data_IF_615684978168
#
_entry.id   IF_615684978168
#
_cell.length_a   1.000
_cell.length_b   1.000
_cell.length_c   1.000
_cell.angle_alpha   90.00
_cell.angle_beta   90.00
_cell.angle_gamma   90.00
#
_symmetry.space_group_name_H-M   'P 1'
#
loop_
_entity.id
_entity.type
_entity.pdbx_description
1 polymer ?
#
# COMPACT_ATOMS: atom_id res chain seq x y z
N UNK A 1 -0.74 -11.70 5.05
CA UNK A 1 -0.96 -10.52 3.92
C UNK A 1 0.15 -10.21 3.06
N UNK A 2 0.62 -8.83 4.18
CA UNK A 2 1.68 -7.72 3.51
C UNK A 2 2.83 -8.43 3.32
N UNK A 3 3.78 -9.34 3.81
CA UNK A 3 4.74 -10.22 3.00
C UNK A 3 4.37 -10.71 2.08
N UNK A 4 3.40 -11.53 1.92
CA UNK A 4 2.85 -12.26 0.48
C UNK A 4 2.67 -10.88 -0.72
N UNK A 5 2.35 -10.21 -0.53
CA UNK A 5 1.68 -9.05 -1.21
C UNK A 5 3.20 -8.40 -1.91
N UNK A 6 3.94 -8.25 -0.70
CA UNK A 6 5.48 -7.87 -1.10
C UNK A 6 6.17 -8.70 -1.91
N UNK A 7 5.91 -9.86 -1.31
CA UNK A 7 7.04 -10.93 -2.56
C UNK A 7 6.62 -11.04 -3.99
N UNK A 8 5.09 -11.23 -3.86
CA UNK A 8 4.72 -10.67 -5.45
C UNK A 8 4.87 -10.08 -6.25
N UNK A 9 4.82 -8.34 -5.42
CA UNK A 9 4.92 -7.55 -6.36
C UNK A 9 5.99 -7.36 -6.63
N UNK A 10 7.49 -7.74 -5.45
CA UNK A 10 8.51 -7.57 -5.86
C UNK A 10 9.17 -8.59 -6.98
N UNK A 11 8.42 -9.52 -7.05
CA UNK A 11 8.50 -10.50 -8.30
C UNK A 11 8.05 -9.97 -9.53
N UNK A 12 6.86 -9.80 -9.54
CA UNK A 12 6.45 -9.34 -10.92
C UNK A 12 7.01 -8.15 -11.17
N UNK A 13 7.74 -6.98 -10.37
CA UNK A 13 8.10 -5.90 -10.93
C UNK A 13 9.79 -6.30 -11.21
N UNK A 14 10.30 -7.23 -10.79
CA UNK A 14 11.55 -7.71 -11.05
C UNK A 14 10.97 -8.22 -12.35
N UNK A 15 10.62 -9.23 -12.75
CA UNK A 15 9.87 -9.68 -14.10
C UNK A 15 9.96 -8.35 -15.51
N UNK A 16 9.31 -7.60 -14.91
CA UNK A 16 8.84 -6.34 -15.71
C UNK A 16 9.86 -5.63 -15.90
N UNK A 17 11.28 -5.97 -15.66
CA UNK A 17 12.20 -4.89 -15.70
C UNK A 17 13.14 -6.05 -16.73
N UNK A 18 13.33 -7.05 -16.37
CA UNK A 18 14.17 -8.20 -16.79
C UNK A 18 13.08 -8.27 -18.31
N UNK A 19 12.20 -8.31 -18.55
CA UNK A 19 11.65 -7.84 -19.89
C UNK A 19 11.76 -6.69 -20.68
N UNK A 20 12.25 -5.51 -20.21
CA UNK A 20 12.29 -4.71 -20.48
C UNK A 20 14.09 -4.41 -21.15
N UNK A 21 15.34 -4.94 -20.30
CA UNK A 21 16.17 -5.32 -20.36
C UNK A 21 16.17 -5.66 -21.89
N UNK A 22 15.42 -7.01 -21.74
CA UNK A 22 15.92 -8.53 -22.68
C UNK A 22 15.20 -7.58 -24.13
N UNK A 23 14.38 -6.80 -24.59
CA UNK A 23 13.98 -6.05 -25.51
C UNK A 23 15.44 -5.67 -26.29
N UNK A 24 16.25 -4.06 -25.45
CA UNK A 24 17.08 -3.54 -25.35
C UNK A 24 18.34 -4.16 -25.53
N UNK A 25 18.75 -5.24 -24.96
CA UNK A 25 19.87 -6.13 -24.90
C UNK A 25 20.59 -6.07 -26.31
N UNK A 26 20.38 -5.83 -27.56
CA UNK A 26 21.12 -6.03 -28.52
C UNK A 26 21.55 -4.08 -28.92
N UNK A 27 21.32 -3.53 -28.47
CA UNK A 27 21.65 -1.94 -28.80
C UNK A 27 22.84 -1.91 -27.57
N UNK A 28 22.61 -2.23 -26.26
CA UNK A 28 23.37 -2.31 -25.22
C UNK A 28 24.73 -2.91 -25.57
N UNK A 29 24.57 -4.34 -26.47
CA UNK A 29 25.94 -5.12 -26.84
C UNK A 29 26.24 -4.14 -27.88
N UNK A 30 25.98 -3.57 -28.69
CA UNK A 30 26.71 -2.33 -29.67
C UNK A 30 26.95 -1.32 -28.77
N UNK A 31 26.40 -0.56 -27.64
CA UNK A 31 27.57 0.44 -27.22
C UNK A 31 28.57 0.05 -26.60
N UNK A 32 28.16 -1.29 -25.88
CA UNK A 32 29.43 -1.92 -25.25
C UNK A 32 30.86 -2.55 -26.22
N UNK A 33 30.19 -2.50 -27.30
CA UNK A 33 31.22 -2.69 -28.36
C UNK A 33 32.29 -1.74 -29.19
N UNK A 34 31.38 -0.47 -28.74
CA UNK A 34 32.16 1.03 -29.24
C UNK A 34 32.91 1.63 -27.86
N UNK A 35 32.89 0.32 -27.32
CA UNK A 35 33.85 0.84 -25.81
C UNK A 35 33.21 1.79 -24.51
N UNK A 36 31.67 1.40 -24.66
CA UNK A 36 30.62 2.38 -23.48
C UNK A 36 31.00 1.15 -22.22
N UNK A 37 31.43 1.71 -20.66
CA UNK A 37 31.41 1.01 -19.49
C UNK A 37 29.74 0.08 -19.61
N UNK A 38 30.44 -0.92 -18.88
CA UNK A 38 28.86 -1.57 -18.25
C UNK A 38 28.13 -0.87 -17.35
N UNK A 39 28.54 0.06 -16.51
CA UNK A 39 28.94 0.57 -15.47
C UNK A 39 27.88 2.16 -15.41
N UNK A 40 28.18 2.26 -16.58
CA UNK A 40 27.05 3.30 -16.84
C UNK A 40 25.64 2.99 -17.60
N UNK A 41 25.55 1.85 -18.26
CA UNK A 41 24.22 1.40 -18.83
C UNK A 41 23.48 0.68 -17.01
N UNK A 42 24.15 0.03 -16.32
CA UNK A 42 23.31 -0.23 -15.14
C UNK A 42 22.94 1.29 -14.28
N UNK A 43 23.75 2.27 -14.95
CA UNK A 43 23.16 3.60 -13.89
C UNK A 43 22.12 4.23 -14.49
N UNK A 44 22.47 4.12 -15.97
CA UNK A 44 21.36 4.57 -17.33
C UNK A 44 19.54 3.45 -16.31
N UNK A 45 19.63 2.53 -16.60
CA UNK A 45 18.53 1.20 -16.07
C UNK A 45 17.90 1.71 -14.75
N UNK A 46 19.14 2.27 -13.50
CA UNK A 46 18.83 2.97 -11.98
C UNK A 46 18.13 4.26 -12.56
N UNK A 47 18.45 4.71 -13.25
CA UNK A 47 18.01 6.23 -13.08
C UNK A 47 16.75 6.49 -13.85
N UNK A 48 16.42 5.64 -15.11
CA UNK A 48 15.30 5.63 -15.61
C UNK A 48 13.93 4.58 -14.40
N UNK A 49 14.32 3.87 -13.87
CA UNK A 49 13.33 3.28 -12.82
C UNK A 49 13.04 4.37 -11.83
N UNK A 50 14.51 5.08 -11.52
CA UNK A 50 13.87 6.40 -10.75
C UNK A 50 13.05 7.13 -10.92
N UNK A 51 13.57 7.65 -12.22
CA UNK A 51 12.15 8.93 -12.97
C UNK A 51 11.26 8.12 -12.97
N UNK A 52 10.70 6.92 -13.24
CA UNK A 52 9.43 6.41 -13.31
C UNK A 52 8.97 6.65 -11.39
N UNK A 53 9.54 5.95 -10.90
CA UNK A 53 9.26 5.90 -9.34
C UNK A 53 8.62 7.48 -9.26
N UNK A 54 9.63 8.22 -9.19
CA UNK A 54 9.24 9.59 -8.98
C UNK A 54 7.95 10.12 -9.58
N UNK A 55 7.71 9.80 -10.75
CA UNK A 55 6.47 10.17 -11.26
C UNK A 55 5.18 9.76 -10.98
N UNK A 56 5.78 8.07 -10.63
CA UNK A 56 4.29 7.47 -10.22
C UNK A 56 4.13 7.57 -8.36
N UNK A 57 5.20 8.16 -7.40
CA UNK A 57 5.08 8.49 -6.27
C UNK A 57 3.96 9.92 -6.53
N UNK A 58 4.30 11.01 -7.24
CA UNK A 58 3.50 11.65 -7.04
C UNK A 58 2.28 11.95 -7.81
N UNK A 59 1.90 10.84 -8.60
CA UNK A 59 0.36 11.16 -9.00
C UNK A 59 -0.21 9.77 -7.91
N UNK A 60 0.56 8.67 -7.28
CA UNK A 60 0.22 7.92 -5.76
C UNK A 60 -0.46 8.88 -5.03
N UNK A 61 0.52 9.59 -4.76
CA UNK A 61 0.44 10.81 -3.52
C UNK A 61 -1.23 12.18 -3.66
N UNK A 62 -1.67 12.39 -4.98
CA UNK A 62 -2.49 13.07 -5.72
C UNK A 62 -4.18 12.27 -5.32
N UNK A 63 -3.68 11.02 -5.83
CA UNK A 63 -5.10 10.25 -5.59
C UNK A 63 -5.27 8.97 -4.70
N UNK A 64 -4.13 9.13 -3.15
CA UNK A 64 -4.28 8.02 -2.51
C UNK A 64 -5.04 8.97 -1.67
N UNK A 65 -5.42 10.06 -1.24
CA UNK A 65 -6.63 11.00 -0.29
C UNK A 65 -7.70 10.65 -1.03
N UNK A 66 -8.15 10.57 -1.83
CA UNK A 66 -9.37 10.18 -2.56
C UNK A 66 -9.83 8.88 -2.48
N UNK A 67 -9.01 7.87 -2.35
CA UNK A 67 -8.90 6.05 -1.95
C UNK A 67 -9.25 6.12 -0.76
N UNK A 68 -8.11 6.73 0.05
CA UNK A 68 -8.26 6.85 1.37
C UNK A 68 -9.69 7.02 1.92
N UNK A 69 -10.57 7.90 2.13
CA UNK A 69 -11.52 8.59 1.89
C UNK A 69 -12.67 7.41 1.52
N UNK A 70 -12.55 7.06 0.29
CA UNK A 70 -13.41 5.85 0.10
C UNK A 70 -13.55 4.91 0.90
N UNK A 71 -12.23 4.02 1.36
CA UNK A 71 -12.14 3.07 1.44
C UNK A 71 -12.57 3.47 3.55
N UNK A 72 -11.90 4.57 3.94
CA UNK A 72 -12.13 4.90 5.08
C UNK A 72 -14.00 4.36 5.71
N UNK A 73 -14.90 5.59 4.59
CA UNK A 73 -16.31 5.33 4.58
C UNK A 73 -16.67 4.22 4.12
N UNK A 74 -16.05 3.46 3.91
CA UNK A 74 -17.02 2.13 3.85
C UNK A 74 -16.58 1.05 4.77
N UNK A 75 -15.32 1.47 5.51
CA UNK A 75 -15.38 0.71 6.90
C UNK A 75 -15.97 0.98 7.95
N UNK A 76 -16.39 2.43 7.96
CA UNK A 76 -17.50 3.48 8.82
C UNK A 76 -18.39 2.83 8.75
N UNK A 77 -19.18 2.57 7.50
CA UNK A 77 -20.79 2.05 7.22
C UNK A 77 -20.52 0.32 7.41
N UNK A 78 -19.69 0.00 7.29
CA UNK A 78 -19.44 -1.77 8.03
C UNK A 78 -20.05 -1.93 9.41
N UNK A 79 -19.03 -1.08 10.10
CA UNK A 79 -19.41 -0.47 11.56
C UNK A 79 -20.82 -0.51 11.91
N UNK A 80 -21.08 0.54 11.36
CA UNK A 80 -22.65 1.21 11.85
C UNK A 80 -23.56 -0.27 11.46
N UNK A 81 -23.48 -1.24 10.54
CA UNK A 81 -24.51 -1.78 10.03
C UNK A 81 -24.09 -3.10 11.36
N UNK A 82 -23.31 -3.20 11.14
CA UNK A 82 -22.90 -4.92 12.32
C UNK A 82 -22.99 -3.96 13.81
N UNK A 83 -23.27 -2.85 13.93
CA UNK A 83 -23.81 -2.57 15.41
C UNK A 83 -25.58 -2.16 15.45
N UNK A 84 -25.48 -2.12 14.05
CA UNK A 84 -27.06 -2.59 14.28
C UNK A 84 -27.76 -3.65 14.08
N UNK A 85 -26.78 -4.55 13.54
CA UNK A 85 -27.41 -5.86 13.59
C UNK A 85 -27.00 -6.53 15.30
N UNK A 86 -26.09 -6.79 15.94
CA UNK A 86 -26.18 -6.83 17.08
C UNK A 86 -27.44 -6.31 18.14
N UNK A 87 -28.08 -5.03 17.44
CA UNK A 87 -29.23 -4.73 18.37
C UNK A 87 -30.44 -5.24 17.85
N UNK A 88 -30.59 -6.02 16.79
CA UNK A 88 -31.65 -6.38 16.08
C UNK A 88 -31.69 -7.92 16.92
N UNK A 89 -30.95 -9.08 17.03
CA UNK A 89 -30.95 -10.17 17.75
C UNK A 89 -31.20 -10.57 18.57
N UNK A 90 -31.48 -9.38 19.82
CA UNK A 90 -31.64 -9.32 21.51
C UNK A 90 -33.48 -9.26 21.76
N UNK A 91 -34.63 -9.72 20.70
CA UNK A 91 -35.41 -9.47 21.24
C UNK A 91 -35.95 -10.70 20.85
N UNK A 92 -35.83 -11.78 21.86
CA UNK A 92 -36.32 -13.30 22.36
C UNK A 92 -35.35 -13.80 23.07
N UNK A 93 -35.39 -13.96 24.15
CA UNK A 93 -35.37 -15.26 25.21
C UNK A 93 -35.14 -14.92 26.79
N UNK A 94 -36.39 -15.32 27.45
CA UNK A 94 -36.78 -15.37 28.97
C UNK A 94 -36.98 -14.56 29.84
N UNK A 95 -38.04 -14.18 29.97
CA UNK A 95 -38.64 -13.87 31.22
C UNK A 95 -38.47 -14.60 32.56
N UNK A 96 -37.17 -14.29 33.21
CA UNK A 96 -37.24 -15.09 34.35
C UNK A 96 -37.33 -14.19 35.78
N UNK A 97 -37.84 -15.18 36.39
CA UNK A 97 -38.88 -14.56 37.62
C UNK A 97 -38.03 -14.22 38.55
N UNK A 98 -38.17 -13.34 39.38
CA UNK A 98 -37.09 -12.78 40.07
C UNK A 98 -36.30 -11.69 40.63
N UNK A 99 -37.02 -10.31 41.07
CA UNK A 99 -36.12 -9.40 41.78
C UNK A 99 -36.34 -8.14 41.64
N UNK A 100 -37.61 -7.86 42.83
CA UNK A 100 -37.51 -6.04 43.20
C UNK A 100 -37.18 -5.06 42.39
N UNK A 101 -38.58 -4.33 42.41
CA UNK A 101 -38.99 -3.05 43.15
C UNK A 101 -37.73 -2.22 42.47
N UNK A 102 -37.98 -1.03 41.53
CA UNK A 102 -37.27 0.28 41.56
C UNK A 102 -37.47 0.98 40.61
N UNK A 103 -38.84 1.78 40.92
CA UNK A 103 -39.19 2.57 39.60
C UNK A 103 -38.30 4.05 39.68
N UNK A 104 -37.63 3.71 38.51
CA UNK A 104 -36.97 4.80 38.12
C UNK A 104 -37.63 5.68 36.71
N UNK A 105 -38.04 6.50 36.21
CA UNK A 105 -39.11 7.30 36.31
C UNK A 105 -38.30 7.93 34.94
N UNK A 106 -39.18 8.37 33.78
CA UNK A 106 -38.71 8.10 32.15
C UNK A 106 -37.22 9.63 32.09
N UNK A 107 -38.07 10.47 33.19
CA UNK A 107 -36.87 11.80 33.25
C UNK A 107 -34.92 10.86 33.46
N UNK A 108 -35.47 10.02 34.57
CA UNK A 108 -33.96 9.85 34.86
C UNK A 108 -33.12 9.14 34.15
N UNK A 109 -33.75 8.29 32.91
CA UNK A 109 -33.32 7.70 31.85
C UNK A 109 -32.75 8.71 30.33
N UNK A 110 -33.36 9.92 30.42
CA UNK A 110 -33.24 10.48 29.56
C UNK A 110 -31.59 11.76 29.63
N UNK A 111 -31.34 12.11 31.05
CA UNK A 111 -30.13 12.53 31.42
C UNK A 111 -28.92 11.40 31.14
N UNK A 112 -28.96 10.01 31.46
CA UNK A 112 -28.08 9.46 30.89
C UNK A 112 -27.71 9.17 29.71
N UNK A 113 -28.93 9.53 28.77
CA UNK A 113 -28.50 9.05 27.08
C UNK A 113 -27.90 10.08 26.48
N UNK A 114 -28.11 11.46 26.96
CA UNK A 114 -27.36 13.08 27.01
C UNK A 114 -25.91 12.70 27.48
N UNK A 115 -26.05 12.44 28.35
CA UNK A 115 -24.69 12.33 29.18
C UNK A 115 -23.94 11.19 27.91
N UNK A 116 -24.19 10.07 27.92
CA UNK A 116 -23.41 9.36 26.84
C UNK A 116 -23.23 9.89 25.20
N UNK A 117 -23.93 10.38 24.75
CA UNK A 117 -24.15 11.27 23.43
C UNK A 117 -23.11 12.40 23.62
N UNK A 118 -22.77 12.96 24.71
CA UNK A 118 -22.07 14.04 24.74
C UNK A 118 -20.26 13.59 24.95
N UNK A 119 -20.46 12.51 25.68
CA UNK A 119 -19.12 12.13 25.87
C UNK A 119 -18.26 11.20 24.59
N UNK A 120 -19.23 10.80 23.51
CA UNK A 120 -18.94 10.11 22.66
C UNK A 120 -18.55 11.38 21.28
N UNK A 121 -18.70 12.25 21.51
CA UNK A 121 -18.85 13.55 20.40
C UNK A 121 -17.14 14.46 20.51
N UNK A 122 -16.46 14.36 21.81
CA UNK A 122 -14.81 14.77 21.78
C UNK A 122 -14.20 13.67 21.16
N UNK A 123 -14.81 12.29 21.73
CA UNK A 123 -13.43 11.66 20.93
C UNK A 123 -13.66 11.01 19.45
N UNK A 124 -14.62 12.23 18.56
CA UNK A 124 -14.81 12.05 17.31
C UNK A 124 -14.33 13.79 16.63
N UNK A 125 -13.18 13.93 17.57
CA UNK A 125 -12.40 15.10 17.23
C UNK A 125 -11.06 14.07 16.69
N UNK A 126 -11.16 14.00 14.84
CA UNK A 126 -10.23 14.10 14.59
C UNK A 126 -9.74 12.51 14.46
N UNK A 127 -10.30 11.70 13.29
CA UNK A 127 -9.71 10.88 13.03
C UNK A 127 -8.60 11.67 12.14
N UNK A 128 -7.34 12.21 12.94
CA UNK A 128 -5.98 12.85 12.35
C UNK A 128 -5.55 11.47 11.37
N UNK A 129 -6.09 11.54 10.46
CA UNK A 129 -5.19 10.55 9.20
C UNK A 129 -4.05 12.12 8.89
N UNK A 130 -3.33 12.41 9.76
CA UNK A 130 -1.98 13.15 9.46
C UNK A 130 -1.17 11.31 9.19
N UNK A 131 -1.54 11.72 8.29
CA UNK A 131 -0.41 10.85 7.44
C UNK A 131 0.86 11.71 7.44
N UNK A 132 1.43 11.51 8.57
CA UNK A 132 2.88 12.60 8.72
C UNK A 132 3.44 12.28 7.98
N UNK A 133 4.46 13.28 7.63
CA UNK A 133 4.64 13.23 6.11
C UNK A 133 6.01 12.24 6.70
N UNK A 134 6.57 11.94 7.64
CA UNK A 134 7.62 10.82 8.19
C UNK A 134 7.38 9.52 7.85
N UNK A 135 5.95 9.03 7.29
CA UNK A 135 4.71 7.80 7.87
C UNK A 135 4.66 7.43 6.11
N UNK A 136 4.57 8.77 5.25
CA UNK A 136 4.86 8.53 4.11
C UNK A 136 5.88 8.54 3.43
N UNK A 137 6.64 9.24 3.65
CA UNK A 137 8.39 9.15 3.41
C UNK A 137 8.42 7.44 3.78
N UNK A 138 8.65 7.13 4.95
CA UNK A 138 8.73 5.70 5.21
C UNK A 138 8.35 4.74 4.16
N UNK A 139 7.21 5.00 4.05
CA UNK A 139 6.32 3.72 3.29
C UNK A 139 6.81 4.05 1.74
N UNK A 140 6.80 5.45 1.15
CA UNK A 140 7.60 5.74 -0.20
C UNK A 140 9.32 5.06 -0.51
N UNK A 141 10.16 5.15 0.97
CA UNK A 141 11.08 4.23 0.98
C UNK A 141 11.45 3.15 1.02
N UNK A 142 10.15 2.39 1.38
CA UNK A 142 10.44 1.02 1.39
C UNK A 142 10.07 0.51 -0.11
N UNK A 143 9.15 1.48 -0.89
CA UNK A 143 8.72 0.94 -1.79
C UNK A 143 9.74 1.27 -3.28
N UNK A 144 10.77 2.58 -2.84
CA UNK A 144 11.90 3.03 -3.46
C UNK A 144 12.95 1.40 -3.48
N UNK A 145 12.94 1.13 -2.22
CA UNK A 145 14.12 0.08 -1.92
C UNK A 145 13.59 -1.10 -2.41
N UNK A 146 12.47 -1.34 -2.50
CA UNK A 146 12.37 -2.62 -3.33
C UNK A 146 11.89 -3.08 -4.53
N UNK A 147 11.82 -1.36 -5.29
CA UNK A 147 12.32 -0.91 -6.49
C UNK A 147 13.56 -1.33 -7.35
N UNK A 148 14.35 -0.76 -6.33
CA UNK A 148 16.24 -0.79 -5.98
C UNK A 148 16.49 -2.51 -6.69
N UNK A 149 15.67 -3.15 -5.27
CA UNK A 149 16.80 -4.89 -4.65
C UNK A 149 16.07 -5.77 -6.36
N UNK A 150 14.88 -5.48 -6.47
CA UNK A 150 14.14 -5.43 -8.03
C UNK A 150 15.37 -5.44 -9.13
N UNK A 151 15.87 -4.23 -9.80
CA UNK A 151 16.58 -4.18 -10.17
C UNK A 151 18.10 -4.64 -10.35
N UNK A 152 18.70 -5.23 -9.30
CA UNK A 152 19.70 -6.09 -8.91
C UNK A 152 19.63 -7.56 -9.85
N UNK A 153 18.50 -8.23 -9.82
CA UNK A 153 18.61 -9.43 -10.57
C UNK A 153 18.54 -8.95 -12.53
N UNK A 154 17.92 -8.55 -12.81
CA UNK A 154 18.70 -7.79 -14.20
C UNK A 154 19.84 -7.06 -14.48
N UNK A 155 20.28 -6.38 -13.53
CA UNK A 155 21.70 -5.51 -13.31
C UNK A 155 22.54 -6.65 -13.47
N UNK A 156 22.39 -7.57 -12.62
CA UNK A 156 23.63 -8.85 -12.79
C UNK A 156 23.78 -9.54 -13.59
N UNK A 157 22.39 -9.53 -14.50
CA UNK A 157 22.09 -10.56 -15.92
C UNK A 157 23.42 -9.62 -16.96
N UNK A 158 23.17 -8.26 -16.76
CA UNK A 158 23.62 -7.43 -17.73
C UNK A 158 25.56 -7.60 -17.44
N UNK A 159 26.16 -7.32 -15.86
CA UNK A 159 27.31 -7.25 -15.72
C UNK A 159 27.67 -8.81 -16.34
N UNK A 160 27.17 -9.81 -16.10
CA UNK A 160 27.26 -11.31 -16.53
C UNK A 160 27.32 -11.58 -17.85
N UNK A 161 26.51 -10.93 -18.80
CA UNK A 161 26.95 -10.47 -20.36
C UNK A 161 28.08 -10.44 -20.72
N UNK A 162 28.75 -11.39 -21.40
CA UNK A 162 29.93 -11.00 -22.18
C UNK A 162 30.17 -11.05 -23.58
N UNK A 163 30.50 -9.50 -23.78
CA UNK A 163 30.28 -9.16 -24.97
C UNK A 163 30.50 -9.81 -26.34
N UNK A 164 31.90 -10.80 -25.97
CA UNK A 164 31.74 -11.56 -27.03
C UNK A 164 30.61 -12.65 -27.72
N UNK A 165 30.22 -13.10 -27.25
CA UNK A 165 28.92 -13.68 -27.00
C UNK A 165 27.57 -13.60 -27.57
N UNK A 166 27.48 -11.88 -27.71
CA UNK A 166 26.32 -11.36 -28.27
C UNK A 166 26.98 -11.83 -29.71
N UNK A 167 27.63 -11.57 -30.06
CA UNK A 167 28.43 -11.47 -31.66
C UNK A 167 28.59 -12.78 -32.73
N UNK A 168 28.82 -13.62 -31.46
CA UNK A 168 29.32 -14.89 -32.01
C UNK A 168 27.62 -15.99 -31.76
N UNK A 169 26.84 -15.92 -31.23
CA UNK A 169 25.53 -16.10 -31.36
C UNK A 169 24.70 -16.34 -32.89
N UNK A 170 25.15 -15.52 -33.65
CA UNK A 170 24.88 -15.49 -34.86
C UNK A 170 24.97 -16.65 -35.71
N UNK A 171 23.92 -18.08 -35.54
CA UNK A 171 24.03 -18.82 -36.79
C UNK A 171 22.52 -18.80 -36.54
#
# INVERSE_FOLDING_TARGET
MVYIVTIAGALILALLIMMQVRERKYEMGVLLAIGESRMKLVLQFFTEILMVAVMSFMLAGLSSHYVAQIAGNQLLSQQNETAQTTSANGQNENVGPGGSNGQVGPRDRMQNGISSLTQNTEEIKKLDIQVTLADMLKMGGIGVGIAFISVLLPAMTILRMNPKTILTKQE
#
